data_IF_092413989577
#
_entry.id   IF_092413989577
#
_cell.length_a   1.000
_cell.length_b   1.000
_cell.length_c   1.000
_cell.angle_alpha   90.00
_cell.angle_beta   90.00
_cell.angle_gamma   90.00
#
_symmetry.space_group_name_H-M   'P 1'
#
loop_
_entity.id
_entity.type
_entity.pdbx_description
1 polymer ?
#
# COMPACT_ATOMS: atom_id res chain seq x y z
N UNK A 1 14.69 -12.69 -6.52
CA UNK A 1 13.54 -12.80 -5.74
C UNK A 1 13.70 -12.59 -4.36
N UNK A 2 13.07 -11.45 -3.86
CA UNK A 2 12.72 -10.78 -3.02
C UNK A 2 12.92 -12.04 -1.17
N UNK A 3 13.58 -11.72 -0.39
CA UNK A 3 13.46 -12.64 0.64
C UNK A 3 12.56 -12.21 1.88
N UNK A 4 11.58 -12.57 1.48
CA UNK A 4 10.35 -12.75 2.41
C UNK A 4 10.82 -13.58 4.43
N UNK A 5 11.64 -12.69 4.79
CA UNK A 5 12.39 -13.14 6.33
C UNK A 5 11.83 -12.91 7.17
N UNK A 6 10.91 -11.82 7.14
CA UNK A 6 10.38 -11.18 8.68
C UNK A 6 8.68 -10.74 8.35
N UNK A 7 8.45 -10.95 9.61
CA UNK A 7 6.80 -10.82 9.78
C UNK A 7 6.59 -8.69 9.59
N UNK A 8 5.40 -8.41 9.23
CA UNK A 8 4.99 -7.28 9.44
C UNK A 8 5.46 -6.47 8.40
N UNK A 9 6.05 -6.69 7.57
CA UNK A 9 6.41 -6.02 5.96
C UNK A 9 5.57 -6.30 4.84
N UNK A 10 4.70 -5.06 4.91
CA UNK A 10 3.45 -4.75 4.13
C UNK A 10 3.33 -4.53 2.90
N UNK A 11 2.48 -5.14 2.15
CA UNK A 11 2.30 -4.07 0.39
C UNK A 11 0.92 -4.00 0.14
N UNK A 12 1.24 -2.43 0.03
CA UNK A 12 -0.38 -1.75 -0.43
C UNK A 12 -0.44 -1.59 -1.66
N UNK A 13 -2.03 -2.32 -2.16
CA UNK A 13 -2.39 -1.69 -3.53
C UNK A 13 -3.72 -1.06 -3.55
N UNK A 14 -4.54 -0.68 -5.06
CA UNK A 14 -5.53 -0.49 -4.97
C UNK A 14 -6.21 -1.12 -6.23
N UNK A 15 -7.48 -1.52 -5.91
CA UNK A 15 -8.16 -2.19 -6.68
C UNK A 15 -9.06 -1.89 -7.68
N UNK A 16 -9.39 -1.22 -8.85
CA UNK A 16 -10.71 -0.33 -9.18
C UNK A 16 -11.57 -1.28 -10.33
N UNK A 17 -12.57 -1.54 -9.62
CA UNK A 17 -13.83 -1.70 -9.91
C UNK A 17 -14.82 -0.88 -10.62
N UNK A 18 -15.62 -1.03 -11.30
CA UNK A 18 -16.33 -0.19 -12.24
C UNK A 18 -17.57 0.65 -10.78
N UNK A 19 -18.09 0.40 -9.91
CA UNK A 19 -18.77 0.17 -8.85
C UNK A 19 -18.06 0.62 -7.76
N UNK A 20 -16.99 0.17 -7.39
CA UNK A 20 -15.76 0.01 -6.04
C UNK A 20 -14.61 0.46 -6.05
N UNK A 21 -14.03 0.59 -5.55
CA UNK A 21 -12.73 0.63 -4.88
C UNK A 21 -11.82 0.36 -3.80
N UNK A 22 -11.27 -0.28 -3.53
CA UNK A 22 -10.80 -1.00 -2.08
C UNK A 22 -9.20 -0.64 -2.55
N UNK A 23 -8.98 -0.45 -1.30
CA UNK A 23 -7.73 -0.78 -0.49
C UNK A 23 -7.07 -2.25 -0.14
N UNK A 24 -5.73 -2.45 -0.48
CA UNK A 24 -5.59 -3.78 -0.37
C UNK A 24 -4.08 -3.96 0.87
N UNK A 25 -3.93 -4.23 1.53
CA UNK A 25 -2.99 -4.93 2.15
C UNK A 25 -2.53 -5.66 2.95
N UNK A 26 -1.24 -6.39 2.41
CA UNK A 26 -0.93 -7.79 2.29
C UNK A 26 0.34 -8.03 3.24
N UNK A 27 0.79 -8.64 4.33
CA UNK A 27 1.98 -9.29 4.93
C UNK A 27 2.51 -9.81 4.02
N UNK A 28 3.54 -9.63 3.56
CA UNK A 28 4.20 -10.43 2.44
C UNK A 28 4.88 -12.13 3.16
N UNK A 29 4.47 -12.36 4.20
CA UNK A 29 5.35 -13.83 4.71
C UNK A 29 4.22 -14.45 4.78
N UNK A 30 2.95 -13.88 6.14
CA UNK A 30 2.11 -14.79 6.14
C UNK A 30 0.83 -14.95 5.21
N UNK A 31 0.86 -13.68 4.51
CA UNK A 31 -0.07 -13.36 3.91
C UNK A 31 -1.16 -13.00 4.19
N UNK A 32 -1.79 -12.43 5.33
CA UNK A 32 -2.60 -11.94 6.13
C UNK A 32 -2.74 -10.70 5.23
N UNK A 33 -4.34 -10.49 4.85
CA UNK A 33 -4.64 -9.54 3.91
C UNK A 33 -5.80 -8.30 4.71
N UNK A 34 -5.69 -7.38 4.43
CA UNK A 34 -6.41 -6.18 5.15
C UNK A 34 -7.15 -5.61 3.58
N UNK A 35 -8.54 -5.44 3.84
CA UNK A 35 -9.06 -4.68 2.56
C UNK A 35 -10.53 -3.87 3.47
N UNK A 36 -10.03 -2.72 2.48
CA UNK A 36 -11.13 -1.58 2.70
C UNK A 36 -11.85 -0.94 1.50
N UNK A 37 -12.80 -1.07 1.43
CA UNK A 37 -13.21 -0.03 0.62
C UNK A 37 -13.41 1.36 0.73
N UNK A 38 -12.65 1.84 -0.44
CA UNK A 38 -12.60 3.95 -0.77
C UNK A 38 -13.42 4.44 -1.44
N UNK A 39 -14.33 5.06 -1.40
CA UNK A 39 -15.67 5.92 -2.03
C UNK A 39 -14.63 6.24 -3.56
N UNK A 40 -13.52 6.59 -3.81
CA UNK A 40 -12.84 7.07 -4.72
C UNK A 40 -10.94 6.93 -4.66
N UNK A 41 -10.68 7.56 -6.02
CA UNK A 41 -8.78 7.11 -6.28
C UNK A 41 -8.64 8.05 -5.56
N UNK A 42 -8.84 9.15 -5.00
CA UNK A 42 -8.38 10.37 -4.65
C UNK A 42 -7.03 9.95 -3.41
N UNK A 43 -5.62 10.32 -3.63
CA UNK A 43 -4.90 10.25 -2.39
C UNK A 43 -5.13 10.35 -0.55
N UNK A 44 -6.08 11.31 -0.65
CA UNK A 44 -6.58 11.50 0.64
C UNK A 44 -7.20 10.70 1.26
N UNK A 45 -8.67 10.00 0.28
CA UNK A 45 -9.50 8.96 0.62
C UNK A 45 -8.77 7.32 1.21
N UNK A 46 -7.33 7.47 0.11
CA UNK A 46 -6.54 6.20 0.24
C UNK A 46 -5.87 6.75 1.52
N UNK A 47 -5.78 7.11 1.55
CA UNK A 47 -4.55 7.75 3.04
C UNK A 47 -5.44 7.33 4.15
N UNK A 48 -6.46 8.32 4.39
CA UNK A 48 -7.35 7.70 5.47
C UNK A 48 -7.74 6.40 5.33
N UNK A 49 -7.89 5.77 4.55
CA UNK A 49 -8.25 4.35 4.54
C UNK A 49 -7.36 3.26 5.30
N UNK A 50 -5.76 3.57 3.92
CA UNK A 50 -4.88 3.11 4.77
C UNK A 50 -4.35 3.44 6.31
N UNK A 51 -4.16 4.07 6.82
CA UNK A 51 -4.28 4.08 8.11
C UNK A 51 -5.64 3.60 8.90
N UNK A 52 -6.70 3.55 8.74
CA UNK A 52 -7.15 2.89 9.12
C UNK A 52 -7.43 1.90 9.52
N UNK A 53 -6.92 0.93 8.28
CA UNK A 53 -6.32 -0.14 8.31
C UNK A 53 -5.59 -0.90 8.60
N UNK A 54 -4.22 0.15 8.98
CA UNK A 54 -2.75 -0.72 9.53
C UNK A 54 -3.34 -0.06 10.81
N UNK A 55 -3.85 0.74 11.68
CA UNK A 55 -4.36 0.72 13.30
C UNK A 55 -4.54 -0.93 13.53
N UNK A 56 -5.31 -1.69 12.63
CA UNK A 56 -5.52 -2.96 13.28
C UNK A 56 -4.20 -3.86 13.47
N UNK A 57 -3.36 -3.92 13.01
CA UNK A 57 -2.13 -4.47 12.86
C UNK A 57 -1.32 -3.69 13.31
N UNK A 58 -0.61 -3.69 14.77
CA UNK A 58 0.01 -2.77 15.53
C UNK A 58 1.22 -3.26 15.19
N UNK A 59 2.56 -2.54 14.78
CA UNK A 59 4.03 -2.94 14.68
C UNK A 59 4.37 -3.82 13.51
N UNK A 60 3.65 -2.76 12.30
CA UNK A 60 4.11 -2.98 11.18
C UNK A 60 5.47 -2.46 11.04
N UNK A 61 6.34 -2.97 10.00
CA UNK A 61 7.70 -2.47 10.12
C UNK A 61 8.19 -1.69 8.76
N UNK A 62 7.45 -2.36 7.77
CA UNK A 62 7.43 -1.25 6.30
C UNK A 62 6.49 -1.75 5.72
N UNK A 63 5.83 -0.66 4.93
CA UNK A 63 4.60 -0.51 4.03
C UNK A 63 5.67 -0.24 3.03
N UNK A 64 5.03 -1.38 1.24
CA UNK A 64 5.80 -1.17 0.32
C UNK A 64 4.08 -0.50 -0.94
N UNK A 65 4.22 0.21 -1.22
CA UNK A 65 3.38 1.13 -2.52
C UNK A 65 4.27 1.62 -3.76
N UNK A 66 3.13 1.34 -4.78
CA UNK A 66 3.56 1.82 -5.93
C UNK A 66 3.64 2.99 -6.06
N UNK A 67 3.96 3.90 -7.05
CA UNK A 67 4.37 5.55 -7.20
C UNK A 67 2.74 5.90 -8.22
N UNK A 68 1.95 4.92 -7.90
CA UNK A 68 0.66 5.62 -8.28
C UNK A 68 0.49 7.19 -7.44
N UNK A 69 -0.45 8.01 -7.76
CA UNK A 69 -0.64 9.51 -7.78
C UNK A 69 -2.04 8.87 -6.74
N UNK A 70 -2.62 8.10 -6.22
CA UNK A 70 -3.43 7.56 -4.93
C UNK A 70 -2.84 7.37 -3.77
N UNK A 71 -0.84 7.34 -3.72
CA UNK A 71 -0.34 7.46 -2.74
C UNK A 71 0.64 7.95 -2.59
N UNK A 72 0.19 9.42 -3.35
CA UNK A 72 1.03 11.09 -2.80
C UNK A 72 0.75 11.31 -1.57
N UNK A 73 -0.11 10.80 -0.51
CA UNK A 73 0.39 11.10 1.08
C UNK A 73 0.65 9.84 1.38
N UNK A 74 1.52 9.27 1.29
CA UNK A 74 2.12 8.89 2.18
C UNK A 74 2.68 9.19 3.27
N UNK A 75 3.62 10.29 2.87
CA UNK A 75 4.35 10.55 4.01
C UNK A 75 3.30 11.24 5.05
N UNK A 76 2.60 11.63 5.00
CA UNK A 76 1.26 11.76 6.26
C UNK A 76 0.71 10.78 6.68
N UNK A 77 0.59 9.32 6.53
CA UNK A 77 0.38 8.24 6.67
C UNK A 77 0.85 7.68 7.57
N UNK A 78 2.85 7.84 6.92
CA UNK A 78 4.22 7.42 7.86
C UNK A 78 3.78 8.14 9.02
N UNK A 79 3.91 9.49 9.35
CA UNK A 79 3.60 10.78 10.47
C UNK A 79 2.48 10.29 11.23
N UNK A 80 1.13 9.56 11.05
CA UNK A 80 -0.16 9.29 11.59
C UNK A 80 0.06 8.10 12.35
N UNK A 81 1.45 7.30 11.69
CA UNK A 81 1.28 5.61 12.57
C UNK A 81 2.27 5.21 12.99
N UNK A 82 3.44 6.34 13.01
CA UNK A 82 5.00 6.56 13.21
C UNK A 82 5.64 5.49 12.73
N UNK A 83 6.11 5.49 11.78
CA UNK A 83 6.24 4.45 11.25
C UNK A 83 7.63 4.40 10.18
N UNK A 84 8.79 3.65 11.16
CA UNK A 84 9.96 4.34 10.23
C UNK A 84 10.49 4.17 8.71
N UNK A 85 9.50 3.34 7.98
CA UNK A 85 10.20 3.30 6.97
C UNK A 85 9.16 3.03 5.87
N UNK A 86 8.97 3.47 4.92
CA UNK A 86 8.28 3.08 3.72
C UNK A 86 9.18 3.36 2.48
N UNK A 87 9.32 2.16 1.91
CA UNK A 87 9.32 1.95 0.35
C UNK A 87 9.05 2.23 -0.83
N UNK A 88 8.98 3.81 -1.17
CA UNK A 88 8.01 3.03 -2.52
C UNK A 88 8.88 2.53 -3.61
N UNK A 89 8.08 1.31 -4.20
CA UNK A 89 9.30 0.50 -5.21
C UNK A 89 9.01 1.30 -6.40
N UNK A 90 10.33 1.85 -7.30
CA UNK A 90 10.47 2.28 -8.75
C UNK A 90 9.62 1.32 -9.47
N UNK A 91 8.48 0.83 -9.91
CA UNK A 91 8.23 0.34 -11.43
C UNK A 91 8.90 0.80 -12.03
N UNK A 92 9.71 0.48 -13.01
CA UNK A 92 10.88 0.73 -14.07
C UNK A 92 9.88 0.75 -15.76
N UNK A 93 9.56 1.48 -15.99
CA UNK A 93 9.08 1.09 -17.26
C UNK A 93 9.54 0.06 -17.65
N UNK A 94 8.61 -0.71 -18.00
CA UNK A 94 8.94 -1.72 -19.45
C UNK A 94 8.97 -1.02 -20.36
N UNK A 95 9.69 0.05 -21.21
CA UNK A 95 9.28 0.28 -22.84
C UNK A 95 9.38 -0.80 -23.32
N UNK A 96 7.94 -0.79 -23.76
CA UNK A 96 7.42 -1.65 -25.32
C UNK A 96 8.05 -1.68 -25.69
N UNK A 97 8.96 -2.68 -26.34
CA UNK A 97 9.94 -3.09 -27.54
C UNK A 97 8.55 -3.25 -28.35
N UNK A 98 8.48 -2.81 -29.37
CA UNK A 98 8.50 -3.08 -30.74
C UNK A 98 8.36 -4.43 -30.84
N UNK A 99 6.80 -4.86 -31.61
CA UNK A 99 6.33 -5.74 -32.86
C UNK A 99 5.51 -5.11 -33.26
#
# INVERSE_FOLDING_TARGET
>A
MEKQERLADWEGDTVYGQNAHLMTLVDRKIRLTLIGKVSDKKAETVAKKMIELMRRVPGAKTITLDNGGEFAQHSAVLNSLQYGYLFCQAIRRLSAGNQ
#
